data_IF_205225817537
#
_entry.id   IF_205225817537
#
_cell.length_a   1.000
_cell.length_b   1.000
_cell.length_c   1.000
_cell.angle_alpha   90.00
_cell.angle_beta   90.00
_cell.angle_gamma   90.00
#
_symmetry.space_group_name_H-M   'P 1'
#
loop_
_entity.id
_entity.type
_entity.pdbx_description
1 polymer ?
#
# COMPACT_ATOMS: atom_id res chain seq x y z
N UNK A 1 -19.54 0.45 -9.10
CA UNK A 1 -18.90 1.72 -9.53
C UNK A 1 -18.43 2.23 -8.06
N UNK A 2 -16.73 3.04 -7.62
CA UNK A 2 -16.50 3.33 -6.75
C UNK A 2 -17.15 4.07 -5.99
N UNK A 3 -16.94 4.18 -4.38
CA UNK A 3 -17.66 5.76 -4.04
C UNK A 3 -16.69 7.19 -4.33
N UNK A 4 -16.85 8.34 -4.11
CA UNK A 4 -16.83 9.45 -4.25
C UNK A 4 -14.95 9.61 -3.60
N UNK A 5 -14.73 9.41 -2.41
CA UNK A 5 -13.22 8.98 -2.23
C UNK A 5 -12.26 7.77 -2.82
N UNK A 6 -12.63 7.10 -3.57
CA UNK A 6 -12.17 5.93 -3.81
C UNK A 6 -11.47 5.81 -5.68
N UNK A 7 -10.61 5.19 -5.82
CA UNK A 7 -10.13 5.27 -7.12
C UNK A 7 -10.29 3.76 -7.75
N UNK A 8 -10.41 3.38 -9.20
CA UNK A 8 -10.85 1.86 -9.30
C UNK A 8 -9.44 1.71 -9.94
N UNK A 9 -8.58 0.65 -9.33
CA UNK A 9 -7.19 -0.04 -9.70
C UNK A 9 -7.19 -1.42 -9.74
N UNK A 10 -7.42 -1.24 -11.50
CA UNK A 10 -7.51 -2.97 -11.68
C UNK A 10 -8.60 -3.64 -11.06
N UNK A 11 -9.75 -3.08 -11.07
CA UNK A 11 -11.13 -3.78 -11.09
C UNK A 11 -11.27 -3.50 -9.46
N UNK A 12 -10.31 -3.21 -8.33
CA UNK A 12 -10.65 -2.98 -7.40
C UNK A 12 -10.98 -1.30 -6.97
N UNK A 13 -11.57 -1.20 -5.80
CA UNK A 13 -11.75 0.25 -5.54
C UNK A 13 -11.19 0.06 -4.23
N UNK A 14 -9.98 1.26 -4.47
CA UNK A 14 -9.35 1.80 -3.37
C UNK A 14 -9.46 3.22 -2.52
N UNK A 15 -9.25 3.80 -1.35
CA UNK A 15 -9.34 4.64 -1.01
C UNK A 15 -8.33 5.72 -1.37
N UNK A 16 -8.19 6.47 -1.29
CA UNK A 16 -7.44 7.99 -1.75
C UNK A 16 -7.67 8.48 -0.87
N UNK A 17 -6.29 9.72 -0.70
CA UNK A 17 -6.58 10.85 0.55
C UNK A 17 -5.35 11.99 -0.38
N UNK A 18 -5.11 13.24 0.64
CA UNK A 18 -3.91 13.55 0.50
C UNK A 18 -2.82 13.36 -0.52
N UNK A 19 -2.03 12.02 0.38
CA UNK A 19 -1.19 11.33 -0.26
C UNK A 19 -1.63 9.92 -0.55
N UNK A 20 -1.37 8.87 -1.67
CA UNK A 20 -1.61 7.81 -1.52
C UNK A 20 -0.24 7.25 -2.43
N UNK A 21 -0.29 6.21 -2.24
CA UNK A 21 1.07 5.19 -2.71
C UNK A 21 0.06 3.66 -3.42
N UNK A 22 0.38 3.13 -4.58
CA UNK A 22 -0.62 2.34 -5.03
C UNK A 22 0.41 1.40 -5.66
N UNK A 23 0.71 0.33 -5.48
CA UNK A 23 1.58 -0.93 -5.91
C UNK A 23 0.40 -1.97 -6.56
N UNK A 24 0.95 -2.16 -7.91
CA UNK A 24 -0.15 -3.11 -8.96
C UNK A 24 1.54 -3.80 -9.57
N UNK A 25 1.47 -5.05 -9.45
CA UNK A 25 2.12 -5.61 -10.07
C UNK A 25 1.74 -7.05 -11.40
N UNK A 26 2.42 -7.66 -12.26
CA UNK A 26 1.82 -8.46 -13.17
C UNK A 26 1.85 -9.66 -13.41
N UNK A 27 1.85 -10.21 -11.94
CA UNK A 27 1.78 -11.92 -11.64
C UNK A 27 1.55 -12.20 -10.73
N UNK A 28 0.59 -13.27 -10.30
CA UNK A 28 -0.31 -13.90 -9.43
C UNK A 28 0.52 -13.95 -8.59
N UNK A 29 0.21 -13.72 -7.50
CA UNK A 29 1.30 -13.89 -5.90
C UNK A 29 0.60 -12.92 -5.13
N UNK A 30 1.95 -12.69 -3.80
CA UNK A 30 1.83 -11.81 -2.69
C UNK A 30 3.16 -11.17 -2.92
N UNK A 31 2.82 -10.05 -3.33
CA UNK A 31 4.17 -8.68 -2.77
C UNK A 31 3.45 -7.36 -1.89
N UNK A 32 4.18 -7.38 -1.10
CA UNK A 32 4.07 -5.80 0.10
C UNK A 32 4.53 -5.14 -0.50
N UNK A 33 3.37 -3.82 -0.47
CA UNK A 33 4.14 -2.33 -0.20
C UNK A 33 4.60 -2.32 0.90
N UNK A 34 5.59 -1.76 1.16
CA UNK A 34 6.62 -1.28 2.26
C UNK A 34 6.77 0.32 2.57
N UNK A 35 6.36 1.13 3.20
CA UNK A 35 6.50 2.35 3.02
C UNK A 35 7.22 3.01 4.27
N UNK A 36 8.34 3.31 4.61
CA UNK A 36 8.87 4.22 5.35
C UNK A 36 8.84 5.50 5.20
N UNK A 37 8.45 6.60 6.24
CA UNK A 37 7.70 7.57 6.26
C UNK A 37 8.81 8.46 7.06
N UNK A 38 8.48 9.49 6.80
CA UNK A 38 9.63 10.51 7.59
C UNK A 38 10.49 10.31 8.65
N UNK A 39 9.76 9.89 9.78
CA UNK A 39 9.96 9.76 11.06
C UNK A 39 10.88 8.50 11.29
N UNK A 40 10.91 7.94 10.18
CA UNK A 40 11.80 6.16 10.23
C UNK A 40 10.63 4.91 10.37
N UNK A 41 9.08 5.28 10.73
CA UNK A 41 8.39 4.21 10.85
C UNK A 41 7.91 3.60 9.51
N UNK A 42 7.47 2.41 9.60
CA UNK A 42 7.04 1.57 8.42
C UNK A 42 5.53 1.71 8.66
N UNK A 43 5.14 1.44 7.71
CA UNK A 43 3.91 1.16 6.88
C UNK A 43 4.29 -0.15 6.14
N UNK A 44 3.24 -0.78 6.42
CA UNK A 44 3.33 -2.73 5.80
C UNK A 44 2.20 -3.46 6.43
N UNK A 45 1.89 -4.90 5.62
CA UNK A 45 0.73 -5.62 6.31
C UNK A 45 0.47 -5.73 7.44
N UNK A 46 1.85 -5.81 8.23
CA UNK A 46 1.72 -6.39 9.79
C UNK A 46 1.58 -5.02 10.69
N UNK A 47 1.49 -3.66 10.23
CA UNK A 47 1.15 -2.60 10.18
C UNK A 47 0.57 -1.46 9.76
N UNK A 48 -0.59 -1.67 9.54
CA UNK A 48 -1.73 -1.32 8.74
C UNK A 48 -2.18 -0.14 8.70
N UNK A 49 -2.07 0.16 10.10
CA UNK A 49 -3.11 1.50 10.85
C UNK A 49 -4.17 1.99 10.36
N UNK A 50 -4.93 3.24 10.03
CA UNK A 50 -4.34 4.18 11.14
C UNK A 50 -4.15 4.81 12.43
N UNK A 51 -2.83 4.58 12.90
CA UNK A 51 -2.57 5.12 14.10
C UNK A 51 -1.03 5.60 14.13
N UNK A 52 -0.98 6.05 15.78
CA UNK A 52 0.60 6.99 15.91
C UNK A 52 1.59 6.40 14.80
N UNK A 53 1.97 4.97 14.88
CA UNK A 53 2.56 4.46 14.55
C UNK A 53 2.92 4.84 13.03
N UNK A 54 1.99 4.66 12.32
CA UNK A 54 1.83 4.84 10.80
C UNK A 54 1.84 6.38 10.79
N UNK A 55 1.52 6.75 11.56
CA UNK A 55 1.66 8.43 11.14
C UNK A 55 -0.09 8.56 10.85
N UNK A 56 -0.69 8.24 10.96
CA UNK A 56 -1.96 8.08 10.73
C UNK A 56 -2.26 7.51 9.29
N UNK A 57 -1.26 6.78 8.30
CA UNK A 57 -1.48 6.23 6.91
C UNK A 57 -2.05 5.24 7.08
N UNK A 58 -2.71 4.86 6.46
CA UNK A 58 -3.54 3.24 6.42
C UNK A 58 -3.19 2.40 4.93
N UNK A 59 -2.94 1.45 5.27
CA UNK A 59 -2.92 0.35 4.07
C UNK A 59 -4.35 -0.49 3.97
N UNK A 60 -5.23 -0.28 3.05
CA UNK A 60 -6.64 -0.39 2.99
C UNK A 60 -6.84 -1.70 1.81
N UNK A 61 -5.65 -2.17 1.17
CA UNK A 61 -5.44 -3.42 0.90
C UNK A 61 -4.43 -4.21 0.92
N UNK A 62 -4.59 -5.39 0.93
CA UNK A 62 -3.49 -6.43 1.06
C UNK A 62 -3.25 -7.62 0.53
N UNK A 63 -3.22 -7.65 -0.97
CA UNK A 63 -3.45 -8.75 -2.05
C UNK A 63 -2.46 -9.60 -1.85
N UNK A 64 -2.68 -10.85 -1.44
CA UNK A 64 -1.93 -12.22 -1.24
C UNK A 64 -2.04 -12.73 -2.27
N UNK A 65 -2.78 -12.64 -2.92
CA UNK A 65 -3.15 -13.90 -4.31
C UNK A 65 -3.14 -13.18 -5.93
N UNK A 66 -3.60 -12.34 -5.94
CA UNK A 66 -3.95 -11.46 -6.80
C UNK A 66 -2.52 -10.67 -7.79
N UNK A 67 -2.79 -9.49 -8.55
CA UNK A 67 -1.80 -8.48 -9.24
C UNK A 67 -1.45 -7.27 -8.24
N UNK A 68 -2.63 -7.00 -7.80
CA UNK A 68 -2.66 -6.11 -6.63
C UNK A 68 -3.99 -5.26 -6.90
N UNK A 69 -4.41 -4.58 -6.24
CA UNK A 69 -3.43 -3.81 -5.72
C UNK A 69 -3.02 -4.06 -4.17
N UNK A 70 -2.03 -2.95 -4.03
CA UNK A 70 -1.63 -3.12 -2.63
C UNK A 70 -1.74 -1.68 -2.74
N UNK A 71 -2.39 -0.57 -1.17
CA UNK A 71 -2.63 0.76 -1.48
C UNK A 71 -2.71 0.92 0.27
N UNK A 72 -1.81 2.62 0.05
CA UNK A 72 -1.60 3.48 1.61
C UNK A 72 -1.48 4.87 1.10
N UNK A 73 -2.94 4.80 2.05
CA UNK A 73 -3.56 6.47 2.35
C UNK A 73 -3.20 7.09 2.96
N UNK A 74 -3.71 8.16 3.43
CA UNK A 74 -3.48 9.51 4.12
C UNK A 74 -5.37 9.96 4.41
N UNK A 75 -6.10 10.19 4.62
CA UNK A 75 -7.53 10.45 4.27
C UNK A 75 -7.48 11.69 4.86
N UNK A 76 -7.27 12.21 5.97
CA UNK A 76 -7.73 13.83 6.63
C UNK A 76 -6.09 14.40 6.81
N UNK A 77 -5.57 13.73 7.37
CA UNK A 77 -4.13 14.26 7.98
C UNK A 77 -3.28 14.55 7.35
N UNK A 78 -2.59 15.92 7.39
CA UNK A 78 -1.11 16.31 6.51
C UNK A 78 -0.27 15.52 6.96
N UNK A 79 0.27 14.25 5.80
CA UNK A 79 1.61 13.68 6.12
C UNK A 79 2.91 14.28 6.33
N UNK A 80 3.57 13.85 6.84
CA UNK A 80 5.00 14.74 7.25
C UNK A 80 5.33 14.48 6.21
N UNK A 81 6.04 16.52 6.23
CA UNK A 81 6.83 16.69 4.95
C UNK A 81 8.36 15.81 5.06
N UNK A 82 8.81 15.29 4.24
CA UNK A 82 10.45 15.17 4.15
C UNK A 82 10.07 13.83 2.63
N UNK A 83 11.41 12.34 2.92
CA UNK A 83 11.36 11.43 2.40
C UNK A 83 10.66 10.65 3.02
N UNK A 84 9.79 9.87 1.92
CA UNK A 84 8.79 8.78 1.50
C UNK A 84 9.80 7.89 1.17
N UNK A 85 10.09 6.47 1.95
CA UNK A 85 10.74 5.42 0.93
C UNK A 85 10.06 4.75 0.76
N UNK A 86 9.45 4.40 -0.82
CA UNK A 86 8.86 3.36 -1.04
C UNK A 86 9.19 1.74 -1.68
N UNK A 87 9.17 0.73 -0.90
CA UNK A 87 9.88 -0.50 -1.22
C UNK A 87 8.42 -1.32 -2.03
N UNK A 88 9.38 -2.25 -2.57
CA UNK A 88 8.65 -3.24 -2.93
C UNK A 88 9.05 -4.85 -2.25
N UNK A 89 8.28 -5.41 -1.88
CA UNK A 89 8.47 -6.83 -1.11
C UNK A 89 8.06 -7.72 -1.80
N UNK A 90 8.79 -8.48 -2.06
CA UNK A 90 8.40 -9.85 -2.40
C UNK A 90 8.28 -10.76 -1.57
N UNK A 91 6.61 -11.67 -1.52
CA UNK A 91 6.36 -12.59 -0.58
C UNK A 91 6.77 -14.02 -1.19
N UNK A 92 5.41 -14.08 -2.01
CA UNK A 92 5.34 -15.26 -2.83
C UNK A 92 4.91 -14.99 -4.13
N UNK A 93 5.69 -15.59 -5.46
CA UNK A 93 5.13 -15.82 -6.91
C UNK A 93 4.84 -17.12 -7.46
N UNK A 94 3.44 -17.12 -8.04
CA UNK A 94 3.71 -18.13 -9.25
C UNK A 94 3.71 -18.26 -10.41
N UNK A 95 4.80 -18.74 -11.58
CA UNK A 95 5.66 -20.03 -10.77
C UNK A 95 7.03 -19.38 -10.06
N UNK A 96 7.33 -20.04 -8.92
CA UNK A 96 8.35 -19.14 -8.08
C UNK A 96 9.47 -19.01 -9.19
N UNK A 97 10.30 -18.22 -8.42
CA UNK A 97 11.30 -17.85 -8.90
C UNK A 97 12.49 -19.15 -9.38
N UNK A 98 12.80 -19.14 -10.25
CA UNK A 98 14.16 -20.21 -9.88
C UNK A 98 14.74 -19.20 -9.58
N UNK A 99 15.94 -20.64 -8.90
CA UNK A 99 17.58 -19.79 -7.79
C UNK A 99 18.61 -19.42 -9.10
#
# INVERSE_FOLDING_TARGET
MCQSYQQCVSGKCIDRGVLSFTLTWNRVGDGDIVITIPNGNTIMYSKSGPNAQTNYGQLDIDDKTGMGPENVYWNYTEPDRGIYLVCFQQYVFSPFATP
#
